data_IF_430570248494
#
_entry.id   IF_430570248494
#
_cell.length_a   1.000
_cell.length_b   1.000
_cell.length_c   1.000
_cell.angle_alpha   90.00
_cell.angle_beta   90.00
_cell.angle_gamma   90.00
#
_symmetry.space_group_name_H-M   'P 1'
#
loop_
_entity.id
_entity.type
_entity.pdbx_description
1 polymer ?
#
# COMPACT_ATOMS: atom_id res chain seq x y z
N UNK A 1 -2.03 -17.80 -9.01
CA UNK A 1 -1.47 -16.95 -10.24
C UNK A 1 -2.74 -16.09 -10.67
N UNK A 2 -4.13 -16.62 -10.56
CA UNK A 2 -4.84 -15.96 -11.16
C UNK A 2 -5.03 -14.21 -10.18
N UNK A 3 -5.20 -14.55 -8.98
CA UNK A 3 -5.33 -13.25 -8.53
C UNK A 3 -4.02 -11.99 -8.56
N UNK A 4 -2.71 -12.62 -8.61
CA UNK A 4 -1.55 -11.51 -8.78
C UNK A 4 -2.35 -10.99 -10.28
N UNK A 5 -2.36 -11.79 -10.99
CA UNK A 5 -2.20 -11.52 -12.45
C UNK A 5 -3.60 -10.65 -13.03
N UNK A 6 -4.65 -10.68 -11.96
CA UNK A 6 -5.68 -9.66 -11.97
C UNK A 6 -5.44 -8.60 -11.28
N UNK A 7 -4.50 -8.36 -10.02
CA UNK A 7 -4.40 -7.31 -9.78
C UNK A 7 -3.40 -6.32 -10.25
N UNK A 8 -2.12 -7.05 -10.94
CA UNK A 8 -1.61 -6.34 -11.66
C UNK A 8 -1.77 -6.00 -13.10
N UNK A 9 -3.23 -6.32 -13.34
CA UNK A 9 -4.10 -5.54 -14.65
C UNK A 9 -4.69 -4.34 -14.24
N UNK A 10 -4.76 -3.96 -12.89
CA UNK A 10 -5.67 -2.82 -12.18
C UNK A 10 -4.32 -1.41 -11.33
N UNK A 11 -4.22 -0.58 -12.86
CA UNK A 11 -3.55 0.44 -12.14
C UNK A 11 -4.46 1.54 -11.35
N UNK A 12 -3.05 2.09 -10.47
CA UNK A 12 -3.76 2.79 -9.81
C UNK A 12 -2.77 3.92 -10.04
N UNK A 13 -3.75 4.88 -9.55
CA UNK A 13 -3.24 6.60 -9.55
C UNK A 13 -2.65 6.43 -8.00
N UNK A 14 -2.00 7.62 -7.81
CA UNK A 14 -1.19 8.30 -6.92
C UNK A 14 -2.04 8.58 -5.34
N UNK A 15 -3.47 8.65 -6.01
CA UNK A 15 -4.24 9.05 -4.59
C UNK A 15 -4.79 8.31 -4.17
N UNK A 16 -5.29 6.57 -5.17
CA UNK A 16 -6.01 5.47 -5.25
C UNK A 16 -4.86 4.99 -4.41
N UNK A 17 -3.41 4.63 -4.63
CA UNK A 17 -2.59 3.96 -3.73
C UNK A 17 -2.44 5.00 -2.20
N UNK A 18 -2.53 5.61 -2.08
CA UNK A 18 -2.81 6.76 -0.84
C UNK A 18 -4.29 6.30 -0.02
N UNK A 19 -4.95 6.47 -0.72
CA UNK A 19 -6.18 5.67 -0.29
C UNK A 19 -6.56 3.96 0.15
N UNK A 20 -5.60 3.44 -0.45
CA UNK A 20 -5.41 2.25 -0.39
C UNK A 20 -3.89 1.75 0.64
N UNK A 21 -3.25 2.49 1.17
CA UNK A 21 -2.60 2.86 2.08
C UNK A 21 -3.20 3.62 3.61
N UNK A 22 -3.62 4.52 3.47
CA UNK A 22 -4.81 4.95 4.37
C UNK A 22 -5.66 4.15 5.00
N UNK A 23 -5.99 2.66 3.81
CA UNK A 23 -6.98 1.77 4.79
C UNK A 23 -6.15 0.95 5.53
N UNK A 24 -4.86 1.00 4.85
CA UNK A 24 -3.93 -0.45 5.26
C UNK A 24 -3.90 0.43 7.22
N UNK A 25 -3.54 1.42 7.23
CA UNK A 25 -2.80 1.61 8.31
C UNK A 25 -4.62 2.37 9.42
N UNK A 26 -5.47 2.11 8.66
CA UNK A 26 -6.61 1.80 9.76
C UNK A 26 -7.48 0.93 10.13
N UNK A 27 -6.78 -0.30 9.37
CA UNK A 27 -7.10 -1.41 9.63
C UNK A 27 -5.71 -2.13 10.87
N UNK A 28 -4.47 -1.39 11.12
CA UNK A 28 -3.47 -1.71 11.39
C UNK A 28 -3.53 -0.64 12.77
N UNK A 29 -3.92 -0.11 12.77
CA UNK A 29 -3.97 1.43 13.68
C UNK A 29 -5.24 1.79 13.85
N UNK A 30 -6.03 0.99 15.20
CA UNK A 30 -7.44 0.94 14.96
C UNK A 30 -7.65 1.89 15.99
N UNK A 31 -7.02 2.11 17.15
CA UNK A 31 -6.88 3.00 18.19
C UNK A 31 -6.90 4.55 18.14
N UNK A 32 -8.20 5.27 18.57
CA UNK A 32 -8.24 6.35 17.77
C UNK A 32 -7.83 7.59 18.57
N UNK A 33 -6.77 6.84 19.68
CA UNK A 33 -6.31 7.48 21.11
C UNK A 33 -4.63 7.05 20.12
N UNK A 34 -4.56 6.67 19.57
CA UNK A 34 -2.72 6.27 19.37
C UNK A 34 -3.16 6.35 17.53
N UNK A 35 -2.67 7.58 16.87
CA UNK A 35 -2.70 7.78 15.46
C UNK A 35 -1.16 6.65 15.05
N UNK A 36 -1.27 6.70 13.82
CA UNK A 36 -0.25 5.64 13.19
C UNK A 36 0.97 6.04 12.96
N UNK A 37 1.60 5.09 13.83
CA UNK A 37 3.45 6.13 13.75
C UNK A 37 4.12 6.40 12.47
N UNK A 38 3.54 6.27 11.28
CA UNK A 38 3.64 6.59 9.98
C UNK A 38 2.59 6.73 9.22
N UNK A 39 2.94 7.80 8.03
CA UNK A 39 2.08 7.67 6.75
C UNK A 39 1.80 7.27 5.61
N UNK A 40 1.01 7.06 4.94
CA UNK A 40 0.70 6.65 3.24
C UNK A 40 2.16 6.81 2.71
N UNK A 41 2.65 7.86 2.92
CA UNK A 41 3.54 7.91 2.00
C UNK A 41 4.65 7.12 2.64
N UNK A 42 4.92 6.82 3.87
CA UNK A 42 6.27 6.07 4.21
C UNK A 42 5.62 4.37 3.93
N UNK A 43 4.16 4.06 4.05
CA UNK A 43 3.62 2.77 3.86
C UNK A 43 4.17 2.58 2.07
N UNK A 44 3.97 3.54 1.36
CA UNK A 44 4.40 3.12 -0.22
C UNK A 44 5.60 3.64 -0.53
N UNK A 45 6.29 3.55 0.60
CA UNK A 45 8.05 3.54 0.35
C UNK A 45 8.42 2.47 -0.68
N UNK A 46 8.89 2.76 -2.19
CA UNK A 46 9.15 1.16 -2.40
C UNK A 46 11.26 0.84 -2.03
N UNK A 47 11.22 -0.40 -1.57
CA UNK A 47 11.97 -0.80 -0.58
C UNK A 47 13.29 -0.91 -2.27
N UNK A 48 12.54 -1.33 -3.62
CA UNK A 48 13.75 -1.59 -4.59
C UNK A 48 12.99 -0.28 -6.08
N UNK A 49 13.78 -0.27 -6.80
CA UNK A 49 13.18 0.56 -7.78
C UNK A 49 12.39 -0.24 -8.97
N UNK A 50 12.21 -1.82 -9.06
CA UNK A 50 11.20 -2.59 -9.51
C UNK A 50 9.86 -2.74 -8.79
N UNK A 51 9.41 -2.00 -7.27
CA UNK A 51 8.35 -2.39 -6.63
C UNK A 51 7.42 -0.64 -7.08
N UNK A 52 8.19 -0.11 -7.96
CA UNK A 52 7.73 1.46 -8.45
C UNK A 52 5.64 1.34 -9.16
N UNK A 53 5.81 0.51 -9.51
CA UNK A 53 4.85 0.24 -10.64
C UNK A 53 3.65 0.49 -9.82
N UNK A 54 2.58 1.63 -10.75
CA UNK A 54 1.66 2.35 -10.28
C UNK A 54 -0.16 1.03 -10.45
N UNK A 55 0.82 -0.40 -10.38
CA UNK A 55 -0.56 -1.50 -10.30
C UNK A 55 -0.67 -2.38 -8.84
N UNK A 56 -1.87 -2.50 -8.49
CA UNK A 56 -2.47 -2.62 -7.12
C UNK A 56 -1.72 -4.02 -6.71
N UNK A 57 -1.23 -4.59 -7.31
CA UNK A 57 -0.11 -5.79 -6.72
C UNK A 57 0.77 -5.36 -6.14
N UNK A 58 1.45 -4.24 -6.94
CA UNK A 58 3.12 -3.94 -6.33
C UNK A 58 2.23 -2.57 -5.15
N UNK A 59 1.11 -1.73 -4.97
CA UNK A 59 0.38 -1.42 -3.95
C UNK A 59 0.30 -2.12 -2.83
N UNK A 60 -0.16 -3.18 -2.84
CA UNK A 60 -0.45 -4.50 -1.52
C UNK A 60 0.97 -4.76 -1.38
N UNK A 61 2.25 -5.23 -2.42
CA UNK A 61 2.97 -5.83 -1.60
C UNK A 61 4.02 -4.41 -0.61
N UNK A 62 3.92 -3.27 -1.07
CA UNK A 62 5.06 -2.14 -0.79
C UNK A 62 4.09 -1.90 0.61
N UNK A 63 3.00 -1.92 0.86
CA UNK A 63 1.90 -2.14 2.23
C UNK A 63 2.14 -3.12 2.87
N UNK A 64 2.66 -4.66 2.77
CA UNK A 64 2.93 -5.44 3.55
C UNK A 64 3.86 -5.32 3.88
N UNK A 65 4.87 -5.09 3.32
CA UNK A 65 6.20 -5.08 3.35
C UNK A 65 6.68 -4.34 4.56
N UNK A 66 5.95 -2.80 4.44
CA UNK A 66 6.59 -1.64 5.27
C UNK A 66 5.33 -1.73 6.44
N UNK A 67 4.42 -2.57 6.64
CA UNK A 67 3.17 -2.90 7.82
C UNK A 67 3.31 -4.11 8.11
N UNK A 68 4.75 -4.65 8.46
CA UNK A 68 5.14 -5.55 8.99
C UNK A 68 5.37 -5.44 10.46
#
# INVERSE_FOLDING_TARGET
>A
QASRDAMQAITLDNGEAEVFARAALALKYDDPDKPAPITESQVLAPRRFDDRRPDLWSVFNRTQENLT
#
